data_IF_465125684718
#
_entry.id   IF_465125684718
#
_cell.length_a   1.000
_cell.length_b   1.000
_cell.length_c   1.000
_cell.angle_alpha   90.00
_cell.angle_beta   90.00
_cell.angle_gamma   90.00
#
_symmetry.space_group_name_H-M   'P 1'
#
loop_
_entity.id
_entity.type
_entity.pdbx_description
1 polymer ?
#
# COMPACT_ATOMS: atom_id res chain seq x y z
N UNK A 1 13.46 -0.98 -8.41
CA UNK A 1 13.33 -1.61 -7.12
C UNK A 1 11.45 -2.11 -7.07
N UNK A 2 11.72 -3.09 -6.18
CA UNK A 2 10.37 -3.45 -5.57
C UNK A 2 10.07 -3.13 -4.03
N UNK A 3 9.46 -2.88 -3.64
CA UNK A 3 8.91 -2.41 -2.07
C UNK A 3 7.64 -3.31 -1.90
N UNK A 4 7.42 -3.80 -1.08
CA UNK A 4 6.28 -4.43 -0.69
C UNK A 4 5.86 -3.95 0.93
N UNK A 5 5.10 -3.68 1.05
CA UNK A 5 3.76 -3.19 2.15
C UNK A 5 3.39 -4.03 2.98
N UNK A 6 3.36 -4.32 3.77
CA UNK A 6 1.50 -4.55 4.32
C UNK A 6 0.82 -3.32 4.75
N UNK A 7 -0.73 -4.32 4.45
CA UNK A 7 -1.78 -3.35 4.85
C UNK A 7 -1.89 -2.98 6.06
N UNK A 8 -1.15 -3.35 7.42
CA UNK A 8 -0.73 -3.05 8.23
C UNK A 8 -0.02 -1.76 8.35
N UNK A 9 0.57 -1.83 7.77
CA UNK A 9 2.24 -0.78 7.33
C UNK A 9 0.97 -0.03 6.78
N UNK A 10 0.75 0.41 5.84
CA UNK A 10 -0.15 0.79 4.80
C UNK A 10 -0.90 1.99 5.69
N UNK A 11 -1.94 1.03 6.29
CA UNK A 11 -2.38 1.56 7.63
C UNK A 11 -1.65 2.94 8.76
N UNK A 12 -0.96 1.95 9.02
CA UNK A 12 0.09 2.47 10.57
C UNK A 12 0.30 3.87 9.76
N UNK A 13 1.30 3.82 8.14
CA UNK A 13 1.87 5.35 7.50
C UNK A 13 0.31 6.06 7.32
N UNK A 14 -0.50 5.57 7.57
CA UNK A 14 -1.55 6.62 6.55
C UNK A 14 -1.81 6.61 5.25
N UNK A 15 -0.89 6.22 4.43
CA UNK A 15 -1.24 5.80 3.12
C UNK A 15 -2.01 4.78 2.77
N UNK A 16 -3.30 3.44 3.52
CA UNK A 16 -3.69 2.71 3.52
C UNK A 16 -4.75 3.15 1.83
N UNK A 17 -5.34 4.05 1.93
CA UNK A 17 -6.49 4.81 1.33
C UNK A 17 -5.82 4.97 -0.42
N UNK A 18 -4.75 5.57 -0.47
CA UNK A 18 -3.88 5.47 -1.23
C UNK A 18 -3.74 4.31 -2.50
N UNK A 19 -3.01 3.18 -1.59
CA UNK A 19 -2.94 1.71 -1.97
C UNK A 19 -4.27 0.92 -2.26
N UNK A 20 -4.78 1.29 -1.10
CA UNK A 20 -6.48 1.11 -2.13
C UNK A 20 -6.88 1.31 -3.25
N UNK A 21 -6.59 2.65 -3.57
CA UNK A 21 -6.80 3.08 -5.02
C UNK A 21 -5.89 2.49 -5.93
N UNK A 22 -4.50 2.46 -5.59
CA UNK A 22 -3.59 2.16 -6.56
C UNK A 22 -4.12 0.69 -7.21
N UNK A 23 -4.62 -0.28 -6.11
CA UNK A 23 -4.69 -1.66 -6.73
C UNK A 23 -6.19 -2.39 -6.66
N UNK A 24 -7.05 -0.85 -6.81
CA UNK A 24 -8.80 -1.52 -6.90
C UNK A 24 -9.10 -1.88 -5.97
N UNK A 25 -8.56 -1.82 -4.56
CA UNK A 25 -9.09 -2.84 -3.62
C UNK A 25 -10.54 -1.55 -2.90
N UNK A 26 -11.58 -2.03 -2.89
CA UNK A 26 -12.60 -1.39 -2.24
C UNK A 26 -12.81 -1.73 -1.02
N UNK A 27 -13.48 -0.76 0.19
CA UNK A 27 -13.51 -0.69 1.28
C UNK A 27 -14.27 -1.66 2.01
N UNK A 28 -15.09 -2.82 1.49
CA UNK A 28 -15.79 -3.77 1.18
C UNK A 28 -15.14 -4.89 1.12
N UNK A 29 -13.82 -4.61 0.58
CA UNK A 29 -12.82 -5.69 0.11
C UNK A 29 -11.80 -6.33 1.41
N UNK A 30 -12.38 -7.44 2.06
CA UNK A 30 -11.96 -8.52 3.01
C UNK A 30 -10.53 -8.54 2.76
N UNK A 31 -9.58 -7.33 3.27
CA UNK A 31 -7.84 -7.02 3.07
C UNK A 31 -7.70 -7.61 4.59
N UNK A 32 -6.45 -8.58 4.99
CA UNK A 32 -6.10 -8.96 5.71
C UNK A 32 -4.79 -8.07 6.26
N UNK A 33 -4.07 -8.18 7.18
CA UNK A 33 -3.63 -7.09 7.74
C UNK A 33 -2.11 -7.44 7.78
N UNK A 34 -1.76 -8.83 7.57
CA UNK A 34 -0.35 -9.27 6.67
C UNK A 34 -0.40 -9.36 5.09
N UNK A 35 -1.34 -8.96 4.85
CA UNK A 35 -1.26 -8.54 2.99
C UNK A 35 -0.71 -7.55 2.69
N UNK A 36 0.52 -8.43 1.51
CA UNK A 36 1.37 -8.13 1.15
C UNK A 36 1.19 -6.96 -0.14
N UNK A 37 1.58 -6.12 -0.40
CA UNK A 37 1.07 -5.13 -1.58
C UNK A 37 2.38 -5.15 -2.05
N UNK A 38 2.81 -5.20 -3.50
CA UNK A 38 3.97 -4.79 -4.31
C UNK A 38 3.97 -3.94 -4.95
N UNK A 39 4.65 -2.65 -3.92
CA UNK A 39 4.55 -0.97 -4.81
C UNK A 39 5.79 -1.05 -6.31
N UNK A 40 5.55 -1.03 -7.14
CA UNK A 40 6.61 0.01 -7.99
C UNK A 40 7.65 1.05 -7.20
N UNK A 41 8.87 1.47 -7.72
CA UNK A 41 9.66 2.41 -7.15
C UNK A 41 9.12 3.77 -7.38
N UNK A 42 8.12 4.00 -8.60
CA UNK A 42 7.66 5.32 -8.79
C UNK A 42 6.33 5.38 -8.11
N UNK A 43 5.50 4.48 -7.72
CA UNK A 43 4.37 4.73 -6.80
C UNK A 43 5.18 4.67 -5.30
N UNK A 44 6.27 3.59 -4.60
CA UNK A 44 6.65 4.31 -3.45
C UNK A 44 7.37 5.56 -3.25
N UNK A 45 7.64 5.75 -4.74
CA UNK A 45 7.89 7.69 -4.25
C UNK A 45 6.75 8.76 -4.30
N UNK A 46 5.21 8.00 -4.90
CA UNK A 46 4.10 8.72 -4.74
C UNK A 46 3.82 8.76 -3.35
N UNK A 47 4.20 7.81 -2.53
CA UNK A 47 3.35 7.54 -1.75
C UNK A 47 5.13 7.74 -0.46
N UNK A 48 5.32 8.25 -0.69
CA UNK A 48 6.86 8.98 0.24
C UNK A 48 7.19 7.98 1.13
N UNK A 49 7.58 6.48 0.49
CA UNK A 49 7.47 5.18 0.96
C UNK A 49 9.07 5.62 1.02
N UNK A 50 10.17 6.16 0.16
CA UNK A 50 11.40 6.32 -0.55
C UNK A 50 11.63 7.72 -0.65
N UNK A 51 12.50 8.16 -0.90
CA UNK A 51 13.39 9.42 -1.42
C UNK A 51 13.52 9.29 -2.59
#
# INVERSE_FOLDING_TARGET
MKIIITREEAVQKGIWDKVMQMFGVDQDDDTYANEQFILTEEQAKELQLIA
#
